data_IF_016431344363
#
_entry.id   IF_016431344363
#
_cell.length_a   1.000
_cell.length_b   1.000
_cell.length_c   1.000
_cell.angle_alpha   90.00
_cell.angle_beta   90.00
_cell.angle_gamma   90.00
#
_symmetry.space_group_name_H-M   'P 1'
#
loop_
_entity.id
_entity.type
_entity.pdbx_description
1 polymer ?
#
# COMPACT_ATOMS: atom_id res chain seq x y z
N UNK A 1 13.82 -10.89 -14.05
CA UNK A 1 11.85 -11.10 -14.69
C UNK A 1 11.23 -10.36 -14.64
N UNK A 2 10.21 -10.16 -14.97
CA UNK A 2 8.72 -8.96 -14.47
C UNK A 2 8.63 -9.10 -13.59
N UNK A 3 7.57 -7.44 -13.13
CA UNK A 3 7.33 -7.51 -11.73
C UNK A 3 5.62 -8.67 -11.45
N UNK A 4 5.71 -8.94 -10.30
CA UNK A 4 4.71 -9.61 -10.25
C UNK A 4 3.84 -9.48 -8.86
N UNK A 5 2.57 -9.10 -8.29
CA UNK A 5 1.92 -9.22 -7.73
C UNK A 5 2.66 -10.68 -6.39
N UNK A 6 2.42 -10.22 -5.35
CA UNK A 6 2.74 -11.33 -4.48
C UNK A 6 1.46 -11.29 -3.86
N UNK A 7 0.85 -12.93 -4.08
CA UNK A 7 -0.30 -13.27 -3.01
C UNK A 7 0.31 -14.42 -2.58
N UNK A 8 -0.74 -14.66 -1.18
CA UNK A 8 -0.75 -15.89 -0.45
C UNK A 8 -1.82 -16.39 -0.18
N UNK A 9 -1.87 -18.21 -0.30
CA UNK A 9 -2.76 -19.09 -0.51
C UNK A 9 -3.34 -19.25 0.78
N UNK A 10 -4.96 -18.75 0.80
CA UNK A 10 -5.38 -18.69 2.30
C UNK A 10 -6.10 -20.10 2.20
N UNK A 11 -5.55 -20.72 3.26
CA UNK A 11 -6.34 -22.56 3.88
C UNK A 11 -5.94 -22.28 5.37
N UNK A 12 -6.16 -23.93 5.83
CA UNK A 12 -6.37 -24.15 7.41
C UNK A 12 -4.78 -23.83 7.50
N UNK A 13 -3.52 -24.31 7.00
CA UNK A 13 -2.42 -23.74 7.70
C UNK A 13 -1.80 -22.53 7.14
N UNK A 14 -2.47 -22.13 6.49
CA UNK A 14 -2.10 -19.98 6.44
C UNK A 14 -3.79 -19.55 6.28
N UNK A 15 -4.05 -19.20 7.50
CA UNK A 15 -5.75 -18.61 7.47
C UNK A 15 -5.16 -17.17 7.49
N UNK A 16 -6.40 -16.64 7.03
CA UNK A 16 -6.92 -15.16 7.02
C UNK A 16 -8.25 -14.87 7.63
N UNK A 17 -8.21 -14.12 8.44
CA UNK A 17 -9.00 -14.22 9.46
C UNK A 17 -9.82 -12.94 9.30
N UNK A 18 -9.34 -12.11 8.13
CA UNK A 18 -10.08 -10.66 7.69
C UNK A 18 -9.54 -9.48 9.03
N UNK A 19 -10.00 -8.40 8.65
CA UNK A 19 -10.10 -7.31 9.35
C UNK A 19 -11.06 -7.04 10.41
N UNK A 20 -11.26 -6.81 11.90
CA UNK A 20 -11.88 -6.18 12.53
C UNK A 20 -12.43 -4.56 11.95
N UNK A 21 -14.10 -5.30 12.15
CA UNK A 21 -15.03 -4.39 11.69
C UNK A 21 -15.33 -4.71 10.56
N UNK A 22 -15.30 -3.96 9.42
CA UNK A 22 -16.37 -3.73 8.31
C UNK A 22 -15.97 -4.74 7.47
N UNK A 23 -16.50 -5.68 6.75
CA UNK A 23 -16.30 -7.19 6.31
C UNK A 23 -15.72 -6.60 4.55
N UNK A 24 -16.43 -6.04 4.55
CA UNK A 24 -15.86 -5.49 2.94
C UNK A 24 -14.74 -5.14 2.69
N UNK A 25 -13.54 -4.90 3.98
CA UNK A 25 -12.23 -4.57 3.96
C UNK A 25 -11.60 -5.63 3.60
N UNK A 26 -12.19 -6.59 4.19
CA UNK A 26 -11.73 -8.31 4.35
C UNK A 26 -11.69 -8.49 2.73
N UNK A 27 -13.08 -8.52 2.12
CA UNK A 27 -13.50 -9.09 1.04
C UNK A 27 -12.64 -8.39 0.06
N UNK A 28 -12.32 -7.01 0.27
CA UNK A 28 -11.33 -6.48 -0.88
C UNK A 28 -10.05 -7.00 -0.85
N UNK A 29 -9.24 -7.80 -0.05
CA UNK A 29 -8.02 -8.09 0.06
C UNK A 29 -7.43 -9.52 -0.14
N UNK A 30 -9.01 -10.61 -0.36
CA UNK A 30 -9.07 -11.50 -1.26
C UNK A 30 -9.04 -11.66 -2.23
N UNK A 31 -8.52 -12.58 -3.00
CA UNK A 31 -9.03 -12.44 -4.85
C UNK A 31 -9.52 -14.23 -4.93
N UNK A 32 -10.28 -14.64 -5.58
CA UNK A 32 -11.04 -15.53 -5.75
C UNK A 32 -10.82 -16.65 -7.28
N UNK A 33 -10.56 -17.68 -7.00
CA UNK A 33 -10.79 -18.05 -8.27
C UNK A 33 -9.58 -18.02 -9.00
N UNK A 34 -8.33 -17.57 -8.46
CA UNK A 34 -7.03 -17.11 -9.14
C UNK A 34 -6.44 -18.55 -10.21
N UNK A 35 -6.22 -19.09 -9.74
CA UNK A 35 -5.96 -20.50 -10.56
C UNK A 35 -6.25 -21.42 -10.70
N UNK A 36 -7.83 -21.83 -9.75
CA UNK A 36 -8.57 -22.51 -10.03
C UNK A 36 -9.70 -22.58 -9.21
N UNK A 37 -10.90 -22.98 -9.24
CA UNK A 37 -12.24 -22.83 -9.24
C UNK A 37 -12.28 -22.89 -7.23
N UNK A 38 -12.44 -21.97 -6.85
CA UNK A 38 -12.61 -22.29 -4.63
C UNK A 38 -11.47 -21.77 -4.42
N UNK A 39 -10.24 -21.61 -5.13
CA UNK A 39 -9.14 -20.87 -4.57
C UNK A 39 -9.64 -19.88 -4.07
N UNK A 40 -8.29 -19.01 -2.72
CA UNK A 40 -8.62 -18.12 -2.09
C UNK A 40 -7.16 -18.05 -1.69
N UNK A 41 -6.72 -16.34 -2.33
CA UNK A 41 -5.58 -15.85 -2.00
C UNK A 41 -5.84 -14.44 -1.45
N UNK A 42 -4.24 -14.09 -0.49
CA UNK A 42 -4.38 -12.57 0.01
C UNK A 42 -3.58 -11.95 -0.45
N UNK A 43 -4.14 -10.50 -1.05
CA UNK A 43 -3.31 -9.84 -1.96
C UNK A 43 -2.63 -8.89 -0.96
N UNK A 44 -1.45 -9.09 -1.19
CA UNK A 44 -0.49 -8.72 0.24
C UNK A 44 -0.44 -6.75 -0.02
N UNK A 45 -0.20 -6.51 -1.25
CA UNK A 45 -0.13 -5.30 -2.13
C UNK A 45 1.57 -5.16 -2.81
N UNK A 46 2.02 -6.11 -2.38
CA UNK A 46 3.49 -5.98 -2.95
C UNK A 46 3.83 -6.24 -4.29
N UNK A 47 4.67 -5.63 -5.49
CA UNK A 47 5.20 -6.22 -5.97
C UNK A 47 6.63 -6.96 -6.10
N UNK A 48 6.57 -7.66 -6.47
CA UNK A 48 7.78 -8.99 -6.32
C UNK A 48 8.45 -8.79 -7.55
N UNK A 49 10.26 -8.93 -7.64
CA UNK A 49 10.84 -9.50 -9.16
C UNK A 49 11.75 -10.73 -8.88
N UNK A 50 11.62 -11.59 -9.40
CA UNK A 50 12.41 -12.75 -9.81
C UNK A 50 13.94 -12.77 -10.68
N UNK A 51 15.04 -12.44 -10.53
CA UNK A 51 15.75 -12.35 -11.35
C UNK A 51 15.90 -14.03 -12.03
N UNK A 52 17.07 -14.20 -12.55
CA UNK A 52 17.69 -15.60 -12.75
C UNK A 52 18.18 -16.59 -12.03
N UNK A 53 18.89 -15.76 -11.43
CA UNK A 53 19.49 -16.88 -9.79
C UNK A 53 18.35 -17.15 -9.13
N UNK A 54 16.59 -16.80 -9.29
CA UNK A 54 16.07 -17.23 -8.17
C UNK A 54 15.85 -16.33 -6.80
N UNK A 55 16.65 -15.33 -6.79
CA UNK A 55 16.21 -14.17 -5.90
C UNK A 55 15.55 -13.54 -5.78
N UNK A 56 14.63 -13.05 -5.29
CA UNK A 56 13.30 -12.26 -5.01
C UNK A 56 13.41 -11.19 -4.33
N UNK A 57 13.25 -10.02 -4.93
CA UNK A 57 13.49 -8.73 -4.99
C UNK A 57 11.56 -7.95 -4.29
N UNK A 58 12.06 -7.24 -3.83
CA UNK A 58 10.56 -5.69 -3.65
C UNK A 58 10.80 -4.86 -4.41
N UNK A 59 9.61 -4.73 -5.81
CA UNK A 59 9.70 -3.96 -6.68
C UNK A 59 8.99 -2.53 -6.10
N UNK A 60 7.66 -2.61 -5.87
CA UNK A 60 7.24 -1.47 -5.39
C UNK A 60 5.55 -2.01 -4.91
N UNK A 61 5.15 -1.05 -4.21
CA UNK A 61 3.34 -1.33 -3.44
C UNK A 61 2.38 -0.76 -4.66
N UNK A 62 1.29 -1.46 -4.31
CA UNK A 62 0.45 -1.22 -5.42
C UNK A 62 -0.68 -0.39 -4.21
N UNK A 63 -1.57 0.59 -4.48
CA UNK A 63 -2.69 1.19 -3.77
C UNK A 63 -2.08 2.79 -2.99
N UNK A 64 -2.80 2.71 -1.47
CA UNK A 64 -2.75 4.27 -0.99
C UNK A 64 -1.62 4.35 0.05
N UNK A 65 -0.72 3.54 0.09
CA UNK A 65 0.36 2.87 1.14
C UNK A 65 1.55 3.36 0.16
N UNK A 66 2.60 3.68 0.80
CA UNK A 66 4.28 3.57 1.11
C UNK A 66 4.94 3.02 1.83
N UNK A 67 6.02 2.27 1.47
CA UNK A 67 7.20 2.37 2.83
C UNK A 67 7.91 3.26 2.99
N UNK A 68 8.36 3.82 4.67
CA UNK A 68 9.34 4.38 4.60
C UNK A 68 10.21 3.91 5.51
N UNK A 69 11.68 3.12 5.62
CA UNK A 69 12.27 3.20 6.54
C UNK A 69 11.94 1.48 7.11
N UNK A 70 11.31 0.69 6.73
CA UNK A 70 10.35 -0.87 6.61
C UNK A 70 8.78 -0.44 7.01
N UNK A 71 8.76 0.85 7.69
CA UNK A 71 7.07 1.23 8.45
C UNK A 71 6.23 1.35 6.78
N UNK A 72 5.25 1.07 7.08
CA UNK A 72 3.46 0.82 6.41
C UNK A 72 3.62 2.56 6.73
N UNK A 73 3.45 3.24 5.25
CA UNK A 73 2.37 4.56 5.74
C UNK A 73 1.51 4.33 4.75
N UNK A 74 0.46 4.89 5.96
CA UNK A 74 -1.20 5.15 4.58
C UNK A 74 -1.04 6.16 4.46
N UNK A 75 -1.50 6.43 3.12
CA UNK A 75 -1.36 7.89 2.55
C UNK A 75 -2.77 8.63 2.86
N UNK A 76 -4.00 8.02 3.14
CA UNK A 76 -4.85 8.72 3.52
C UNK A 76 -4.85 9.15 5.00
N UNK A 77 -4.02 8.33 6.16
CA UNK A 77 -4.12 8.59 7.43
C UNK A 77 -3.55 9.84 7.78
N UNK A 78 -2.15 9.88 6.81
CA UNK A 78 -1.53 11.10 7.14
C UNK A 78 -2.24 12.41 6.55
N UNK A 79 -3.02 12.72 5.13
CA UNK A 79 -3.43 13.32 4.61
C UNK A 79 -4.98 13.79 5.59
N UNK A 80 -5.24 12.96 6.09
CA UNK A 80 -6.36 13.21 6.85
C UNK A 80 -6.13 14.07 7.84
N UNK A 81 -4.65 13.93 8.40
CA UNK A 81 -3.85 15.14 9.92
C UNK A 81 -3.82 16.01 9.39
N UNK A 82 -3.06 15.70 8.22
CA UNK A 82 -2.56 17.37 7.41
C UNK A 82 -3.85 18.31 7.10
N UNK A 83 -4.93 17.77 6.63
CA UNK A 83 -6.39 18.78 6.77
C UNK A 83 -6.66 19.20 7.79
N UNK A 84 -6.33 18.26 8.81
CA UNK A 84 -6.77 19.19 10.21
C UNK A 84 -7.08 20.49 10.43
N UNK A 85 -5.16 21.17 9.54
CA UNK A 85 -4.33 22.36 10.06
C UNK A 85 -5.79 23.30 9.17
N UNK A 86 -5.88 24.23 10.44
CA UNK A 86 -7.35 25.40 9.92
C UNK A 86 -7.09 25.98 8.34
N UNK A 87 -5.39 26.32 7.92
CA UNK A 87 -4.74 26.87 6.52
C UNK A 87 -5.11 26.12 5.21
N UNK A 88 -5.26 24.58 5.85
CA UNK A 88 -5.11 23.43 4.32
C UNK A 88 -6.24 23.70 4.50
N UNK A 89 -6.68 23.60 2.49
CA UNK A 89 -7.96 22.86 1.95
C UNK A 89 -8.02 21.62 1.47
N UNK A 90 -6.93 21.33 1.35
CA UNK A 90 -7.08 19.81 0.45
C UNK A 90 -5.42 19.49 0.75
N UNK A 91 -4.97 17.93 0.92
CA UNK A 91 -3.86 17.21 1.10
C UNK A 91 -3.93 16.55 -0.17
N UNK A 92 -2.35 16.21 -0.28
CA UNK A 92 -2.34 14.80 -1.51
C UNK A 92 -1.49 14.00 -0.99
N UNK A 93 -0.91 12.91 -0.30
CA UNK A 93 0.34 12.31 0.36
C UNK A 93 1.27 11.14 -0.65
N UNK A 94 1.73 11.22 -1.18
CA UNK A 94 2.41 10.02 -1.76
C UNK A 94 3.92 9.73 -1.70
N UNK A 95 4.30 8.76 -1.65
CA UNK A 95 6.05 8.04 -1.86
C UNK A 95 6.51 8.59 -2.83
N UNK A 96 8.38 9.29 -2.10
CA UNK A 96 8.64 9.65 -3.50
C UNK A 96 10.04 9.03 -3.19
N UNK A 97 10.61 7.79 -4.32
CA UNK A 97 12.04 7.52 -4.33
C UNK A 97 13.23 9.05 -4.03
N UNK A 98 14.02 8.40 -3.30
CA UNK A 98 15.41 9.11 -2.91
C UNK A 98 16.42 8.15 -3.00
N UNK A 99 17.47 9.14 -3.72
CA UNK A 99 18.59 8.46 -4.13
C UNK A 99 19.25 8.01 -2.70
N UNK A 100 20.02 6.80 -2.54
CA UNK A 100 20.63 5.79 -1.28
C UNK A 100 19.90 5.46 -0.52
N UNK A 101 18.31 5.67 -0.90
CA UNK A 101 17.45 5.35 0.46
C UNK A 101 16.66 4.18 0.17
N UNK A 102 16.33 3.13 0.69
CA UNK A 102 15.08 2.20 0.56
C UNK A 102 13.51 2.50 0.68
N UNK A 103 12.48 2.28 0.17
CA UNK A 103 11.38 2.62 -0.01
C UNK A 103 11.53 3.78 -0.29
N UNK A 104 10.49 4.52 0.13
CA UNK A 104 10.03 5.72 -0.15
C UNK A 104 9.43 7.17 0.87
N UNK A 105 10.44 8.29 0.45
CA UNK A 105 9.86 9.30 1.56
C UNK A 105 8.33 10.11 1.49
N UNK A 106 8.08 10.24 2.63
CA UNK A 106 6.73 10.86 2.27
C UNK A 106 6.78 12.58 1.88
N UNK A 107 5.95 12.15 0.54
CA UNK A 107 5.71 13.85 0.13
C UNK A 107 4.18 14.21 0.31
N UNK A 108 4.15 15.57 0.28
CA UNK A 108 2.60 16.16 0.52
C UNK A 108 2.09 17.41 -0.25
N UNK A 109 1.28 17.17 -1.83
CA UNK A 109 0.84 18.02 -1.89
C UNK A 109 -0.10 19.02 -1.45
N UNK A 110 -0.52 20.36 -1.30
CA UNK A 110 -1.44 20.91 -0.25
C UNK A 110 -1.94 22.46 -1.10
N UNK A 111 -3.24 22.19 -0.89
CA UNK A 111 -3.88 23.31 -1.42
C UNK A 111 -4.65 24.59 -0.27
N UNK A 112 -3.92 25.39 -0.35
CA UNK A 112 -4.36 26.43 0.79
C UNK A 112 -5.41 27.58 0.91
N UNK A 113 -6.51 27.29 1.74
CA UNK A 113 -7.53 28.23 1.77
C UNK A 113 -7.32 29.46 1.58
N UNK A 114 -8.77 30.12 0.62
CA UNK A 114 -8.24 31.62 -0.05
C UNK A 114 -7.76 32.49 1.22
N UNK A 115 -6.91 33.69 0.88
CA UNK A 115 -6.32 34.54 1.67
C UNK A 115 -5.36 33.65 2.81
N UNK A 116 -4.72 32.58 2.38
CA UNK A 116 -3.72 32.25 3.87
C UNK A 116 -2.04 31.97 2.86
N UNK A 117 -1.26 32.13 3.29
CA UNK A 117 0.18 31.81 2.91
C UNK A 117 0.65 30.70 3.96
N UNK A 118 2.00 30.03 3.35
CA UNK A 118 3.11 29.28 4.36
C UNK A 118 3.72 30.20 5.02
#
# INVERSE_FOLDING_TARGET
GEAGLLISKVNAKNPFFGYAGNKRHTEKKLLCEVFKKGDLYFNTGDLMVQDHENFLYFWDRIGDTFRWKGENVATTEVSDVIVMLDFIQEANVYGVSVPDHEGKAGMASLILKQNTSL
#
